data_IF_791460097466
#
_entry.id   IF_791460097466
#
_cell.length_a   1.000
_cell.length_b   1.000
_cell.length_c   1.000
_cell.angle_alpha   90.00
_cell.angle_beta   90.00
_cell.angle_gamma   90.00
#
_symmetry.space_group_name_H-M   'P 1'
#
loop_
_entity.id
_entity.type
_entity.pdbx_description
1 polymer ?
#
# COMPACT_ATOMS: atom_id res chain seq x y z
N UNK A 1 13.04 13.85 -16.38
CA UNK A 1 11.96 12.81 -16.72
C UNK A 1 12.35 11.86 -15.49
N UNK A 2 13.78 11.65 -15.03
CA UNK A 2 14.07 10.37 -14.04
C UNK A 2 13.73 11.03 -12.58
N UNK A 3 13.69 12.00 -12.19
CA UNK A 3 13.46 12.02 -10.72
C UNK A 3 11.49 12.21 -10.80
N UNK A 4 10.87 12.58 -11.64
CA UNK A 4 8.89 12.51 -11.71
C UNK A 4 9.25 10.82 -11.43
N UNK A 5 9.62 10.02 -12.57
CA UNK A 5 9.29 8.65 -12.33
C UNK A 5 9.68 8.06 -10.76
N UNK A 6 10.75 8.42 -10.36
CA UNK A 6 10.86 8.16 -8.96
C UNK A 6 9.97 8.71 -7.92
N UNK A 7 9.77 9.58 -7.91
CA UNK A 7 8.42 10.39 -7.07
C UNK A 7 7.33 9.77 -7.04
N UNK A 8 6.88 9.49 -8.32
CA UNK A 8 5.46 8.45 -8.84
C UNK A 8 5.25 7.09 -8.00
N UNK A 9 6.55 6.32 -8.24
CA UNK A 9 6.85 5.17 -7.53
C UNK A 9 6.78 5.12 -6.31
N UNK A 10 7.84 6.21 -5.91
CA UNK A 10 7.65 6.12 -4.09
C UNK A 10 6.53 5.84 -3.65
N UNK A 11 5.27 6.94 -4.47
CA UNK A 11 3.95 7.13 -3.86
C UNK A 11 3.15 5.82 -3.37
N UNK A 12 3.60 4.96 -4.87
CA UNK A 12 2.68 3.96 -4.68
C UNK A 12 3.21 2.70 -3.95
N UNK A 13 4.86 2.77 -3.49
CA UNK A 13 5.30 1.78 -3.14
C UNK A 13 5.87 1.97 -1.42
N UNK A 14 5.94 3.56 -1.16
CA UNK A 14 6.81 3.67 -0.01
C UNK A 14 5.48 4.45 0.70
N UNK A 15 4.82 5.82 0.03
CA UNK A 15 3.53 6.39 1.01
C UNK A 15 2.16 5.26 0.91
N UNK A 16 1.78 4.08 -0.01
CA UNK A 16 0.80 3.74 -0.01
C UNK A 16 0.30 2.91 1.78
N UNK A 17 1.75 2.82 2.20
CA UNK A 17 1.28 1.83 3.38
C UNK A 17 1.56 0.30 3.32
N UNK A 18 0.80 0.26 2.16
CA UNK A 18 0.99 -1.83 1.91
C UNK A 18 2.28 -2.15 1.74
N UNK A 19 3.29 -1.74 1.76
CA UNK A 19 4.31 -2.57 1.22
C UNK A 19 5.88 -2.30 2.53
N UNK A 20 5.54 -2.36 3.90
CA UNK A 20 6.10 -2.05 4.82
C UNK A 20 7.46 -3.06 5.17
N UNK A 21 7.21 -3.82 4.73
CA UNK A 21 8.35 -4.62 5.32
C UNK A 21 9.18 -5.22 3.39
N UNK A 22 8.46 -5.14 2.53
CA UNK A 22 8.82 -5.42 0.85
C UNK A 22 9.48 -4.16 0.80
N UNK A 23 9.53 -2.46 1.23
CA UNK A 23 10.10 -1.43 1.30
C UNK A 23 11.65 -1.45 2.17
N UNK A 24 11.50 -2.58 3.14
CA UNK A 24 12.73 -2.31 4.57
C UNK A 24 13.20 -3.07 3.35
N UNK A 25 12.91 -4.23 2.71
CA UNK A 25 14.18 -5.24 2.27
C UNK A 25 14.63 -4.02 1.14
N UNK A 26 13.54 -3.52 0.01
CA UNK A 26 14.41 -2.73 -1.09
C UNK A 26 15.08 -1.62 -1.00
N UNK A 27 15.16 -1.01 0.66
CA UNK A 27 15.51 0.36 0.78
C UNK A 27 17.08 -0.26 1.67
N UNK A 28 16.52 -0.92 2.11
CA UNK A 28 18.37 -1.82 3.19
C UNK A 28 18.97 -2.36 1.75
N UNK A 29 20.41 -1.67 1.64
CA UNK A 29 21.60 -2.19 0.87
C UNK A 29 21.99 -3.62 1.01
N UNK A 30 22.67 -4.53 0.59
CA UNK A 30 23.07 -6.07 0.79
C UNK A 30 24.17 -5.61 1.53
N UNK A 31 24.27 -6.55 2.54
CA UNK A 31 25.34 -5.81 3.71
C UNK A 31 27.16 -5.83 2.83
N UNK A 32 27.29 -6.61 1.70
CA UNK A 32 28.59 -6.58 0.97
C UNK A 32 28.71 -5.46 -0.06
N UNK A 33 27.41 -4.38 0.13
CA UNK A 33 27.85 -3.45 -1.09
C UNK A 33 26.71 -2.12 -0.25
N UNK A 34 27.01 -1.30 1.02
CA UNK A 34 26.02 -0.51 1.13
C UNK A 34 25.72 0.46 0.28
N UNK A 35 24.78 0.58 -0.18
CA UNK A 35 23.83 1.42 -0.86
C UNK A 35 23.08 2.55 -0.45
N UNK A 36 23.06 3.54 0.03
CA UNK A 36 22.39 4.84 0.43
C UNK A 36 20.34 4.25 0.31
N UNK A 37 19.30 4.65 0.72
CA UNK A 37 18.13 3.86 0.62
C UNK A 37 17.08 5.04 -0.65
N UNK A 38 17.91 5.94 -1.09
CA UNK A 38 17.56 7.03 -1.72
C UNK A 38 17.67 6.31 -3.33
N UNK A 39 19.65 6.07 -3.32
CA UNK A 39 20.10 4.93 -4.55
C UNK A 39 19.67 3.52 -5.04
N UNK A 40 19.48 3.44 -3.39
CA UNK A 40 18.35 1.71 -4.09
C UNK A 40 17.41 1.64 -4.32
N UNK A 41 16.28 2.74 -3.82
CA UNK A 41 15.15 3.19 -4.81
C UNK A 41 15.04 3.79 -5.75
N UNK A 42 15.98 4.55 -6.29
CA UNK A 42 16.04 5.01 -7.42
C UNK A 42 16.92 4.06 -8.89
N UNK A 43 17.99 3.23 -8.43
CA UNK A 43 18.01 2.07 -9.11
C UNK A 43 16.78 0.99 -9.29
N UNK A 44 15.60 1.00 -8.62
CA UNK A 44 14.45 -0.11 -8.06
C UNK A 44 13.35 0.58 -9.34
N UNK A 45 13.88 2.10 -9.61
CA UNK A 45 12.85 3.15 -10.06
C UNK A 45 13.52 3.09 -11.53
N UNK A 46 14.84 3.01 -11.62
CA UNK A 46 14.87 2.65 -13.40
C UNK A 46 14.43 1.26 -13.49
N UNK A 47 14.90 0.42 -13.19
CA UNK A 47 14.59 -0.95 -13.05
C UNK A 47 12.95 -0.86 -13.57
N UNK A 48 12.18 -0.75 -12.88
CA UNK A 48 10.99 -1.00 -12.98
C UNK A 48 10.22 0.12 -14.34
N UNK A 49 10.84 1.04 -14.91
CA UNK A 49 10.75 1.35 -15.76
C UNK A 49 11.15 0.87 -17.31
N UNK A 50 12.36 0.40 -17.09
CA UNK A 50 13.09 -0.31 -18.44
C UNK A 50 12.08 -1.55 -18.31
N UNK A 51 11.53 -2.54 -17.14
CA UNK A 51 10.65 -3.77 -17.20
C UNK A 51 9.43 -3.41 -17.88
N UNK A 52 8.68 -2.00 -17.83
CA UNK A 52 7.22 -1.48 -18.01
C UNK A 52 7.08 -0.59 -18.78
N UNK A 53 7.47 0.51 -18.73
CA UNK A 53 7.63 1.18 -19.56
C UNK A 53 6.30 2.04 -19.35
N UNK A 54 6.21 2.16 -17.99
CA UNK A 54 4.30 2.73 -17.26
C UNK A 54 4.72 3.56 -15.95
N UNK A 55 4.07 4.32 -15.69
CA UNK A 55 4.59 5.47 -14.62
C UNK A 55 3.30 5.21 -13.82
N UNK A 56 1.95 4.19 -13.95
CA UNK A 56 1.02 4.70 -13.27
C UNK A 56 0.34 3.24 -13.85
N UNK A 57 -1.00 2.99 -12.86
CA UNK A 57 -1.66 2.15 -13.47
C UNK A 57 -1.29 0.36 -12.91
N UNK A 58 -0.69 0.76 -12.31
CA UNK A 58 -0.44 -0.99 -11.58
C UNK A 58 -1.31 -1.66 -10.88
N UNK A 59 -2.11 -2.70 -10.84
CA UNK A 59 -2.82 -3.35 -10.17
C UNK A 59 -1.70 -4.26 -8.76
N UNK A 60 -2.34 -3.83 -7.93
CA UNK A 60 -1.72 -4.40 -6.67
C UNK A 60 -0.79 -5.80 -6.72
N UNK A 61 -1.73 -7.20 -7.18
CA UNK A 61 -0.53 -8.08 -7.36
C UNK A 61 0.45 -8.03 -8.38
N UNK A 62 0.06 -6.95 -9.98
CA UNK A 62 1.63 -6.49 -10.25
C UNK A 62 2.72 -5.70 -9.60
N UNK A 63 2.48 -5.20 -8.75
CA UNK A 63 3.41 -4.63 -7.76
C UNK A 63 3.96 -5.55 -7.21
N UNK A 64 3.32 -6.46 -6.34
CA UNK A 64 3.80 -7.37 -5.41
C UNK A 64 4.51 -8.69 -6.48
N UNK A 65 4.54 -9.05 -7.97
CA UNK A 65 5.44 -9.54 -8.63
C UNK A 65 6.36 -8.97 -9.20
N UNK A 66 5.99 -7.65 -9.55
CA UNK A 66 7.30 -6.89 -9.81
C UNK A 66 8.65 -6.48 -8.69
N UNK A 67 7.80 -6.48 -7.59
CA UNK A 67 8.96 -6.20 -6.74
C UNK A 67 9.70 -7.66 -6.34
N UNK A 68 8.88 -8.71 -6.25
CA UNK A 68 9.50 -10.03 -6.31
C UNK A 68 10.38 -9.78 -7.44
N UNK A 69 10.51 -10.18 -8.63
CA UNK A 69 11.19 -9.92 -9.56
C UNK A 69 12.65 -9.04 -9.69
N UNK A 70 12.45 -7.67 -9.45
CA UNK A 70 13.75 -6.82 -8.90
C UNK A 70 14.04 -7.37 -7.42
N UNK A 71 13.92 -7.38 -6.45
CA UNK A 71 14.42 -8.27 -5.30
C UNK A 71 15.03 -9.42 -5.00
N UNK A 72 14.97 -10.64 -5.85
CA UNK A 72 15.52 -12.02 -6.57
C UNK A 72 16.47 -11.65 -7.88
N UNK A 73 16.07 -11.21 -8.42
CA UNK A 73 17.09 -11.32 -9.66
C UNK A 73 17.97 -9.86 -9.53
N UNK A 74 17.63 -8.61 -10.15
CA UNK A 74 19.50 -7.85 -9.57
C UNK A 74 19.31 -7.86 -8.43
N UNK A 75 19.05 -7.68 -7.36
CA UNK A 75 19.01 -7.90 -6.02
C UNK A 75 20.03 -9.00 -5.77
N UNK A 76 19.50 -10.41 -5.80
CA UNK A 76 20.08 -12.01 -5.28
C UNK A 76 19.62 -11.76 -4.32
N UNK A 77 18.63 -11.40 -3.77
CA UNK A 77 18.06 -12.00 -2.32
C UNK A 77 17.61 -13.24 -2.55
N UNK A 78 17.52 -14.35 -1.76
CA UNK A 78 16.85 -14.90 -1.23
C UNK A 78 15.40 -15.30 -1.35
N UNK A 79 15.04 -15.95 -2.47
CA UNK A 79 13.49 -16.20 -2.62
C UNK A 79 12.75 -16.38 -1.67
N UNK A 80 12.66 -16.51 -0.33
CA UNK A 80 11.81 -17.64 0.30
C UNK A 80 11.74 -16.19 1.25
N UNK A 81 12.72 -15.50 1.67
CA UNK A 81 13.06 -14.12 2.38
C UNK A 81 11.97 -13.29 1.86
N UNK A 82 12.05 -13.05 0.73
CA UNK A 82 11.27 -11.97 0.29
C UNK A 82 9.50 -12.70 -0.05
N UNK A 83 9.48 -13.38 -0.53
CA UNK A 83 8.37 -14.33 -0.48
C UNK A 83 7.12 -13.72 0.77
N UNK A 84 8.04 -14.48 1.66
CA UNK A 84 7.94 -13.93 3.05
C UNK A 84 7.15 -12.63 3.17
N UNK A 85 8.00 -11.98 3.26
CA UNK A 85 7.66 -10.06 3.54
C UNK A 85 6.69 -10.13 2.37
N UNK A 86 6.99 -10.34 1.46
CA UNK A 86 5.63 -9.90 0.61
C UNK A 86 4.37 -10.99 0.38
N UNK A 87 4.03 -11.61 1.10
CA UNK A 87 3.10 -12.22 1.85
C UNK A 87 2.15 -11.71 2.80
N UNK A 88 3.20 -11.32 3.88
CA UNK A 88 2.53 -10.72 4.89
C UNK A 88 2.17 -8.99 4.65
N UNK A 89 3.10 -8.30 3.63
CA UNK A 89 2.39 -7.13 3.67
C UNK A 89 0.63 -7.48 2.75
N UNK A 90 0.92 -8.55 1.35
CA UNK A 90 -0.21 -8.49 0.78
C UNK A 90 -1.55 -9.22 1.99
N UNK A 91 -1.29 -9.97 2.49
CA UNK A 91 -2.24 -10.29 3.55
C UNK A 91 -2.97 -9.19 4.47
N UNK A 92 -1.97 -8.25 5.07
CA UNK A 92 -2.37 -7.10 5.80
C UNK A 92 -3.10 -5.70 4.94
N UNK A 93 -3.01 -6.28 3.44
CA UNK A 93 -3.83 -5.45 2.50
C UNK A 93 -4.67 -5.77 2.48
N UNK A 94 -5.81 -6.47 2.40
CA UNK A 94 -6.98 -7.31 2.48
C UNK A 94 -7.55 -7.73 1.10
N UNK A 95 -6.35 -7.31 0.36
CA UNK A 95 -6.49 -7.84 -1.21
C UNK A 95 -6.46 -9.09 -1.56
N UNK A 96 -7.81 -10.04 -2.65
CA UNK A 96 -7.82 -10.85 -2.88
C UNK A 96 -7.57 -11.17 -4.39
N UNK A 97 -6.80 -10.51 -5.16
CA UNK A 97 -6.26 -11.13 -6.47
C UNK A 97 -5.00 -11.89 -5.73
N UNK A 98 -4.41 -12.74 -7.02
CA UNK A 98 -3.24 -13.55 -7.20
C UNK A 98 -2.64 -13.37 -7.75
N UNK A 99 -1.11 -12.21 -6.79
CA UNK A 99 0.24 -12.64 -7.43
C UNK A 99 0.94 -13.00 -7.78
N UNK A 100 1.29 -14.08 -8.41
CA UNK A 100 2.49 -14.91 -9.19
C UNK A 100 3.02 -15.72 -8.07
N UNK A 101 3.96 -14.65 -7.98
CA UNK A 101 5.17 -14.97 -7.12
C UNK A 101 4.36 -15.66 -5.89
N UNK A 102 3.10 -15.41 -5.55
CA UNK A 102 2.55 -15.78 -3.86
C UNK A 102 1.13 -16.67 -3.94
N UNK A 103 1.11 -17.61 -5.23
CA UNK A 103 -0.14 -18.63 -5.88
C UNK A 103 0.07 -19.67 -5.68
N UNK A 104 1.31 -20.30 -4.99
CA UNK A 104 1.13 -21.48 -4.58
C UNK A 104 0.98 -21.52 -2.89
N UNK A 105 1.42 -20.37 -2.60
CA UNK A 105 1.63 -20.28 -1.06
C UNK A 105 0.14 -20.02 -0.53
N UNK A 106 -0.60 -19.12 -1.14
CA UNK A 106 -2.25 -18.44 -1.20
C UNK A 106 -2.67 -19.79 -1.32
N UNK A 107 -2.40 -20.78 -2.53
CA UNK A 107 -3.66 -21.90 -2.28
C UNK A 107 -2.97 -22.59 -0.63
N UNK A 108 -2.04 -22.49 -0.64
CA UNK A 108 -1.55 -23.94 0.81
C UNK A 108 -2.58 -23.61 2.01
N UNK A 109 -2.62 -21.71 2.23
CA UNK A 109 -3.36 -21.51 3.18
C UNK A 109 -5.20 -20.82 3.04
N UNK A 110 -5.97 -22.01 2.23
CA UNK A 110 -6.82 -22.36 2.08
C UNK A 110 -7.74 -23.05 2.41
N UNK A 111 -8.50 -22.84 3.77
CA UNK A 111 -8.85 -23.71 4.29
C UNK A 111 -10.69 -23.22 3.70
N UNK A 112 -11.55 -24.50 3.55
CA UNK A 112 -12.40 -24.34 3.18
C UNK A 112 -13.16 -22.94 3.94
N UNK A 113 -14.15 -22.29 3.04
CA UNK A 113 -14.73 -21.09 3.74
C UNK A 113 -15.83 -21.04 4.44
N UNK A 114 -15.91 -21.00 5.60
CA UNK A 114 -17.24 -20.30 5.96
C UNK A 114 -17.29 -18.65 5.67
N UNK A 115 -18.43 -17.96 5.82
CA UNK A 115 -18.49 -16.68 5.50
C UNK A 115 -18.95 -15.35 6.62
N UNK A 116 -17.80 -15.10 7.28
CA UNK A 116 -17.45 -14.40 8.04
C UNK A 116 -17.86 -12.83 7.21
N UNK A 117 -19.45 -12.60 6.86
CA UNK A 117 -20.03 -11.57 6.10
C UNK A 117 -20.38 -10.41 7.33
N UNK A 118 -20.13 -10.16 8.32
CA UNK A 118 -20.36 -9.17 9.41
C UNK A 118 -19.84 -7.95 9.81
N UNK A 119 -18.49 -8.06 9.37
CA UNK A 119 -17.49 -6.77 9.83
C UNK A 119 -17.36 -5.76 8.85
N UNK A 120 -18.03 -5.72 8.00
CA UNK A 120 -17.88 -4.64 7.00
C UNK A 120 -19.56 -3.62 7.21
N UNK A 121 -20.06 -4.10 7.47
CA UNK A 121 -21.21 -3.35 7.40
C UNK A 121 -21.49 -2.04 8.59
N UNK A 122 -20.48 -1.69 10.10
CA UNK A 122 -20.40 -1.40 10.85
C UNK A 122 -19.18 0.27 10.87
N UNK A 123 -18.55 0.02 9.76
CA UNK A 123 -17.69 1.31 9.19
C UNK A 123 -18.46 2.46 8.90
N UNK A 124 -19.95 2.22 7.79
CA UNK A 124 -20.30 2.97 7.26
C UNK A 124 -21.36 3.86 8.42
N UNK A 125 -21.88 3.18 9.36
CA UNK A 125 -23.03 3.98 9.92
C UNK A 125 -22.50 5.49 11.10
N UNK A 126 -21.32 5.52 10.88
CA UNK A 126 -20.27 6.85 11.39
C UNK A 126 -20.44 8.38 11.08
N UNK A 127 -20.73 8.15 9.30
CA UNK A 127 -20.58 9.69 9.05
C UNK A 127 -22.65 9.81 8.43
N UNK A 128 -23.75 9.22 9.18
CA UNK A 128 -24.66 9.44 7.95
C UNK A 128 -26.04 9.75 9.59
N UNK A 129 -25.13 10.64 10.24
CA UNK A 129 -26.00 11.05 11.76
C UNK A 129 -25.62 12.39 11.89
N UNK A 130 -24.88 13.66 11.03
CA UNK A 130 -24.57 14.76 11.22
C UNK A 130 -24.87 15.12 9.64
N UNK A 131 -26.62 15.57 9.77
CA UNK A 131 -26.71 16.59 8.69
C UNK A 131 -28.45 16.62 8.33
N UNK A 132 -29.11 16.74 9.70
CA UNK A 132 -30.50 17.31 9.19
C UNK A 132 -30.87 17.78 10.49
N UNK A 133 -30.71 18.97 11.26
CA UNK A 133 -32.25 20.19 9.87
C UNK A 133 -31.58 21.41 10.41
N UNK A 134 -31.60 22.44 9.52
CA UNK A 134 -31.88 24.03 9.47
C UNK A 134 -33.50 24.13 9.24
N UNK A 135 -34.48 25.09 9.40
CA UNK A 135 -33.62 26.55 9.84
C UNK A 135 -34.87 27.76 10.55
N UNK A 136 -34.47 28.34 10.81
CA UNK A 136 -35.22 29.79 10.60
C UNK A 136 -35.50 30.40 11.91
N UNK A 137 -35.72 31.73 12.52
CA UNK A 137 -36.04 33.09 12.52
C UNK A 137 -35.45 33.03 14.45
N UNK A 138 -35.38 34.21 14.65
CA UNK A 138 -35.71 36.03 14.48
C UNK A 138 -36.08 35.97 16.19
N UNK A 139 -35.10 36.70 17.33
CA UNK A 139 -35.35 37.59 18.01
C UNK A 139 -33.73 38.41 19.16
N UNK A 140 -34.08 39.45 18.49
CA UNK A 140 -34.09 40.79 19.17
C UNK A 140 -34.73 41.04 20.49
N UNK A 141 -33.76 41.39 21.31
CA UNK A 141 -33.55 42.28 22.37
C UNK A 141 -34.21 41.36 23.75
N UNK A 142 -33.20 41.33 24.72
CA UNK A 142 -33.20 41.72 26.24
C UNK A 142 -31.93 42.09 26.99
N UNK A 143 -31.85 42.83 27.64
CA UNK A 143 -30.82 42.95 29.60
C UNK A 143 -29.32 43.44 28.48
N UNK A 144 -29.12 44.51 29.12
CA UNK A 144 -28.33 45.60 29.57
C UNK A 144 -28.72 46.88 30.36
N UNK A 145 -29.08 46.24 31.75
CA UNK A 145 -29.37 46.79 32.68
C UNK A 145 -29.09 45.73 33.91
N UNK A 146 -27.94 45.93 34.61
CA UNK A 146 -27.86 46.12 35.91
C UNK A 146 -25.89 46.02 36.00
N UNK A 147 -25.14 47.17 35.76
CA UNK A 147 -23.95 47.17 36.90
C UNK A 147 -23.60 48.44 35.58
#
# INVERSE_FOLDING_TARGET
>A
QRIQRFARYWDMIANSGRFSRARSLLLDGVDESPVSAFSAFLNFSDWLWQSTGKTHEFALEKLVDLLFEHLTGPRAMAENTVRQALLADYQASGARAKPKCLAELLQAVSPSLTPAGQARAQRQSRHVSQHVAGPLRSEIQQAAAAA
#
